data_IF_408760062233
#
_entry.id   IF_408760062233
#
_cell.length_a   1.000
_cell.length_b   1.000
_cell.length_c   1.000
_cell.angle_alpha   90.00
_cell.angle_beta   90.00
_cell.angle_gamma   90.00
#
_symmetry.space_group_name_H-M   'P 1'
#
loop_
_entity.id
_entity.type
_entity.pdbx_description
1 polymer ?
#
# COMPACT_ATOMS: atom_id res chain seq x y z
N UNK A 1 10.77 7.80 7.75
CA UNK A 1 11.07 7.39 6.19
C UNK A 1 11.47 8.07 5.55
N UNK A 2 11.05 9.47 4.85
CA UNK A 2 11.53 10.30 3.93
C UNK A 2 13.29 10.44 4.17
N UNK A 3 13.78 10.70 5.61
CA UNK A 3 15.37 10.94 5.25
C UNK A 3 15.93 9.49 5.43
N UNK A 4 15.06 8.52 5.79
CA UNK A 4 16.22 7.09 5.22
C UNK A 4 16.13 6.40 4.29
N UNK A 5 15.55 7.02 2.85
CA UNK A 5 15.72 6.97 1.72
C UNK A 5 14.40 6.11 1.80
N UNK A 6 13.38 5.66 2.18
CA UNK A 6 11.63 5.07 1.89
C UNK A 6 10.85 6.09 1.12
N UNK A 7 10.24 5.12 0.36
CA UNK A 7 9.19 6.31 -0.65
C UNK A 7 8.14 6.25 0.22
N UNK A 8 7.65 7.49 0.40
CA UNK A 8 6.65 7.74 1.77
C UNK A 8 5.70 9.29 1.17
N UNK A 9 4.79 9.57 1.70
CA UNK A 9 3.61 10.37 1.69
C UNK A 9 4.99 11.76 2.53
N UNK A 10 4.26 12.96 2.49
CA UNK A 10 5.09 14.11 3.05
C UNK A 10 4.32 14.80 4.32
N UNK A 11 4.37 15.31 5.41
CA UNK A 11 3.89 16.41 6.47
C UNK A 11 4.57 17.55 6.00
N UNK A 12 3.86 18.52 5.67
CA UNK A 12 4.28 19.53 5.68
C UNK A 12 4.04 20.39 6.69
N UNK A 13 3.09 20.74 6.86
CA UNK A 13 2.49 21.04 8.38
C UNK A 13 1.48 20.86 9.58
N UNK A 14 1.66 21.39 10.61
CA UNK A 14 0.84 20.48 11.53
C UNK A 14 -0.01 21.79 12.72
N UNK A 15 -1.11 21.84 12.58
CA UNK A 15 -2.17 23.08 13.08
C UNK A 15 -2.75 22.38 14.36
N UNK A 16 -2.77 22.79 15.27
CA UNK A 16 -3.57 22.33 16.53
C UNK A 16 -4.89 23.79 16.75
N UNK A 17 -6.03 23.29 16.93
CA UNK A 17 -7.05 24.16 17.25
C UNK A 17 -7.53 23.74 18.88
N UNK A 18 -7.84 24.52 19.14
CA UNK A 18 -8.81 24.51 20.85
C UNK A 18 -9.64 23.83 20.86
N UNK A 19 -10.17 23.49 19.17
CA UNK A 19 -11.96 22.47 19.46
C UNK A 19 -10.99 20.92 20.03
N UNK A 20 -12.46 20.81 20.92
CA UNK A 20 -12.00 19.64 21.61
C UNK A 20 -13.18 18.19 20.38
N UNK A 21 -11.91 17.20 20.33
CA UNK A 21 -13.01 15.63 19.69
C UNK A 21 -12.70 14.42 20.72
N UNK A 22 -13.81 14.56 20.72
CA UNK A 22 -13.73 12.83 21.79
C UNK A 22 -13.31 11.41 21.09
N UNK A 23 -12.39 10.98 21.44
CA UNK A 23 -11.81 9.84 21.36
C UNK A 23 -11.87 8.94 22.26
N UNK A 24 -11.74 7.56 21.56
CA UNK A 24 -11.66 6.64 23.06
C UNK A 24 -10.60 5.45 22.12
N UNK A 25 -9.51 5.77 22.33
CA UNK A 25 -8.54 5.45 21.51
C UNK A 25 -7.86 3.50 21.73
N UNK A 26 -8.96 3.21 22.51
CA UNK A 26 -8.37 1.50 22.83
C UNK A 26 -9.80 1.00 22.60
N UNK A 27 -11.12 2.03 22.10
CA UNK A 27 -12.34 0.68 22.06
C UNK A 27 -12.78 0.23 23.64
N UNK A 28 -12.60 1.06 25.15
CA UNK A 28 -12.89 0.72 25.85
C UNK A 28 -14.11 0.97 26.70
N UNK A 29 -14.37 1.73 25.62
CA UNK A 29 -15.81 3.27 26.22
C UNK A 29 -15.08 4.08 27.11
N UNK A 30 -14.07 4.05 27.74
CA UNK A 30 -13.06 4.95 28.67
C UNK A 30 -13.23 6.46 27.51
N UNK A 31 -13.76 7.47 27.10
CA UNK A 31 -13.77 8.53 26.08
C UNK A 31 -13.14 9.30 26.60
N UNK A 32 -11.82 10.12 26.12
CA UNK A 32 -11.23 11.35 26.32
C UNK A 32 -11.17 12.68 25.35
N UNK A 33 -11.11 13.48 25.48
CA UNK A 33 -11.31 14.36 24.67
C UNK A 33 -10.01 15.72 24.87
N UNK A 34 -9.89 15.21 23.25
CA UNK A 34 -8.30 15.50 23.03
C UNK A 34 -8.17 16.97 22.13
N UNK A 35 -7.72 17.84 21.42
CA UNK A 35 -7.22 19.01 20.89
C UNK A 35 -7.25 18.34 19.52
N UNK A 36 -8.07 18.83 18.15
CA UNK A 36 -8.19 18.96 16.83
C UNK A 36 -7.19 19.17 16.65
N UNK A 37 -6.13 18.51 16.21
CA UNK A 37 -4.54 18.58 14.95
C UNK A 37 -4.69 18.67 13.50
N UNK A 38 -5.20 19.16 12.73
CA UNK A 38 -4.77 18.98 11.63
C UNK A 38 -2.89 18.82 10.97
N UNK A 39 -3.14 18.39 9.69
CA UNK A 39 -1.44 18.02 9.37
C UNK A 39 -2.12 18.13 7.70
N UNK A 40 -1.03 19.06 7.25
CA UNK A 40 -1.26 19.07 5.56
C UNK A 40 0.16 18.01 5.03
N UNK A 41 -0.87 17.33 4.39
CA UNK A 41 -0.32 15.82 3.75
C UNK A 41 0.05 16.23 2.22
N UNK A 42 0.92 15.40 1.99
CA UNK A 42 1.30 16.06 0.64
C UNK A 42 2.04 14.84 -0.04
N UNK A 43 1.76 14.47 -1.28
CA UNK A 43 2.26 13.45 -2.28
C UNK A 43 1.54 13.46 -3.51
N UNK A 44 2.28 13.05 -4.96
CA UNK A 44 2.24 12.89 -5.59
C UNK A 44 0.43 12.57 -6.36
N UNK A 45 -0.10 11.51 -5.74
CA UNK A 45 -1.33 11.22 -5.63
C UNK A 45 -2.01 10.53 -4.38
N UNK A 46 -3.30 10.38 -4.14
CA UNK A 46 -3.60 9.57 -2.64
C UNK A 46 -4.58 8.74 -3.25
N UNK A 47 -4.25 8.65 -4.94
CA UNK A 47 -5.00 6.94 -4.97
C UNK A 47 -4.29 5.59 -4.37
N UNK A 48 -5.43 4.83 -4.10
CA UNK A 48 -5.11 3.25 -3.16
C UNK A 48 -5.74 2.25 -3.59
N UNK A 49 -5.17 1.01 -3.97
CA UNK A 49 -6.03 0.39 -4.12
C UNK A 49 -7.20 -0.33 -3.75
N UNK A 50 -7.71 0.68 -2.92
CA UNK A 50 -9.35 1.07 -2.22
C UNK A 50 -9.87 1.40 -2.95
N UNK A 51 -9.05 2.54 -3.80
CA UNK A 51 -9.86 3.45 -5.26
C UNK A 51 -10.20 2.72 -6.22
N UNK A 52 -9.64 1.12 -6.57
CA UNK A 52 -10.10 0.54 -7.46
C UNK A 52 -11.16 -0.91 -7.13
N UNK A 53 -11.04 -0.49 -5.63
CA UNK A 53 -12.24 -1.88 -5.60
C UNK A 53 -13.18 -1.23 -5.47
N UNK A 54 -13.55 -0.29 -5.32
CA UNK A 54 -15.14 -0.03 -5.64
C UNK A 54 -15.61 -0.31 -7.14
N UNK A 55 -15.04 -0.89 -7.53
CA UNK A 55 -15.51 -1.43 -8.89
C UNK A 55 -15.66 -2.96 -8.92
N UNK A 56 -15.26 -3.95 -7.29
CA UNK A 56 -15.24 -5.34 -7.50
C UNK A 56 -16.74 -5.71 -7.80
N UNK A 57 -16.67 -7.07 -8.28
CA UNK A 57 -18.07 -7.87 -7.91
C UNK A 57 -18.54 -8.15 -7.22
N UNK A 58 -19.20 -8.39 -6.80
CA UNK A 58 -20.44 -9.35 -5.16
C UNK A 58 -19.08 -10.65 -4.86
N UNK A 59 -18.68 -10.21 -3.62
CA UNK A 59 -17.38 -11.18 -3.22
C UNK A 59 -18.57 -12.28 -2.65
N UNK A 60 -18.05 -13.70 -2.95
CA UNK A 60 -19.08 -14.71 -2.78
C UNK A 60 -18.92 -15.29 -1.45
N UNK A 61 -18.28 -14.57 -0.32
CA UNK A 61 -18.43 -14.92 1.08
C UNK A 61 -19.28 -13.52 1.84
N UNK A 62 -18.87 -12.13 1.64
CA UNK A 62 -19.83 -11.41 2.39
C UNK A 62 -20.86 -11.01 1.88
N UNK A 63 -20.88 -11.35 0.38
CA UNK A 63 -22.39 -10.99 -0.37
C UNK A 63 -22.11 -9.40 -0.82
N UNK A 64 -20.88 -8.43 -0.56
CA UNK A 64 -20.55 -7.60 -0.71
C UNK A 64 -20.48 -7.46 -2.01
N UNK A 65 -20.94 -5.88 -2.74
CA UNK A 65 -20.10 -5.47 -3.68
C UNK A 65 -18.95 -4.28 -3.77
N UNK A 66 -19.03 -3.38 -4.57
CA UNK A 66 -18.43 -2.26 -4.71
C UNK A 66 -19.37 -1.38 -5.51
N UNK A 67 -19.61 -0.07 -4.85
CA UNK A 67 -20.45 0.67 -4.74
C UNK A 67 -20.78 1.26 -6.30
N UNK A 68 -19.29 1.51 -6.84
CA UNK A 68 -19.36 1.56 -8.82
C UNK A 68 -19.35 -0.05 -9.70
N UNK A 69 -19.91 -1.42 -8.93
CA UNK A 69 -19.72 -2.48 -9.81
C UNK A 69 -20.18 -2.23 -11.14
N UNK A 70 -19.97 -2.41 -12.21
CA UNK A 70 -20.14 -3.05 -13.73
C UNK A 70 -19.95 -1.54 -14.21
N UNK A 71 -19.78 -0.49 -13.39
CA UNK A 71 -18.70 0.51 -13.82
C UNK A 71 -18.08 0.64 -14.72
N UNK A 72 -17.39 -0.40 -15.92
CA UNK A 72 -16.01 -0.70 -16.70
C UNK A 72 -15.55 0.88 -17.38
N UNK A 73 -16.16 2.00 -17.78
CA UNK A 73 -16.07 3.05 -18.16
C UNK A 73 -15.42 3.83 -17.52
N UNK A 74 -16.15 3.69 -15.88
CA UNK A 74 -15.22 4.88 -15.17
C UNK A 74 -13.80 4.14 -14.30
N UNK A 75 -13.99 2.59 -14.28
CA UNK A 75 -13.25 2.44 -13.89
C UNK A 75 -11.57 2.77 -15.19
N UNK A 76 -12.15 2.22 -16.09
CA UNK A 76 -10.95 2.60 -17.43
C UNK A 76 -10.87 3.93 -17.38
N UNK A 77 -11.38 4.83 -17.57
CA UNK A 77 -11.16 6.60 -17.15
C UNK A 77 -9.83 6.54 -15.62
N UNK A 78 -10.52 6.50 -14.87
CA UNK A 78 -9.64 6.41 -13.46
C UNK A 78 -8.16 5.60 -13.62
N UNK A 79 -8.33 4.79 -14.67
CA UNK A 79 -7.27 3.52 -14.43
C UNK A 79 -6.03 4.69 -15.72
N UNK A 80 -6.43 4.82 -16.65
CA UNK A 80 -5.74 5.99 -17.76
C UNK A 80 -4.96 6.85 -16.86
N UNK A 81 -5.87 7.59 -16.16
CA UNK A 81 -5.91 8.90 -15.60
C UNK A 81 -4.67 8.88 -14.69
N UNK A 82 -4.41 7.57 -13.92
CA UNK A 82 -3.76 7.26 -12.69
C UNK A 82 -1.91 6.47 -13.77
N UNK A 83 -2.24 5.91 -14.82
CA UNK A 83 -1.53 5.62 -15.74
C UNK A 83 -0.59 6.91 -16.16
N UNK A 84 -1.59 7.90 -16.56
CA UNK A 84 -0.94 8.70 -17.46
C UNK A 84 -0.26 9.97 -16.69
N UNK A 85 -1.15 10.39 -15.39
CA UNK A 85 -0.29 11.47 -14.15
C UNK A 85 0.84 10.46 -13.50
N UNK A 86 0.57 9.32 -13.10
CA UNK A 86 1.69 8.41 -11.94
C UNK A 86 2.54 8.03 -12.91
N UNK A 87 2.75 7.39 -13.90
CA UNK A 87 3.58 6.37 -14.88
C UNK A 87 3.49 6.97 -16.22
N UNK A 88 3.77 8.12 -16.44
CA UNK A 88 4.27 8.78 -17.67
C UNK A 88 4.88 8.03 -18.70
N UNK A 89 6.24 7.07 -18.21
CA UNK A 89 6.86 6.34 -19.21
C UNK A 89 6.00 5.04 -19.70
N UNK A 90 5.46 4.34 -18.94
CA UNK A 90 4.50 3.38 -19.41
C UNK A 90 3.50 4.04 -20.53
N UNK A 91 2.71 4.89 -19.79
CA UNK A 91 1.65 5.13 -20.90
C UNK A 91 2.73 5.83 -21.99
N UNK A 92 3.54 5.95 -22.28
CA UNK A 92 4.01 6.76 -23.43
C UNK A 92 4.75 5.46 -24.43
N UNK A 93 5.40 4.52 -23.15
CA UNK A 93 5.38 3.30 -24.19
C UNK A 93 4.58 2.10 -24.81
N UNK A 94 2.90 2.59 -24.03
CA UNK A 94 2.29 1.50 -24.60
C UNK A 94 1.20 2.43 -25.18
N UNK A 95 1.23 3.52 -25.92
CA UNK A 95 0.35 4.45 -26.13
C UNK A 95 -1.00 3.35 -26.68
N UNK A 96 -0.46 2.59 -27.94
CA UNK A 96 -1.18 2.38 -28.68
C UNK A 96 -1.78 0.38 -28.67
N UNK A 97 -1.36 -0.25 -27.05
CA UNK A 97 -1.47 -0.98 -26.44
C UNK A 97 -2.48 -1.31 -25.14
N UNK A 98 -3.50 -0.89 -24.70
CA UNK A 98 -3.65 -0.74 -23.51
C UNK A 98 -3.51 -1.61 -22.58
N UNK A 99 -3.60 -3.07 -23.59
CA UNK A 99 -3.85 -4.40 -22.71
C UNK A 99 -2.33 -4.36 -21.93
N UNK A 100 -1.43 -4.11 -22.87
CA UNK A 100 0.23 -4.05 -22.44
C UNK A 100 0.03 -2.99 -21.79
N UNK A 101 -0.07 -1.77 -22.13
CA UNK A 101 0.07 -0.61 -20.37
C UNK A 101 -0.94 -1.19 -19.29
N UNK A 102 -1.92 -1.48 -19.14
CA UNK A 102 -2.44 -1.69 -17.97
C UNK A 102 -1.54 -3.06 -17.61
N UNK A 103 -1.29 -3.49 -18.11
CA UNK A 103 0.44 -4.69 -17.28
C UNK A 103 1.18 -4.60 -17.27
N UNK A 104 1.84 -3.39 -17.70
CA UNK A 104 2.90 -2.93 -17.61
C UNK A 104 2.93 -1.95 -15.99
N UNK A 105 2.19 -1.31 -16.06
CA UNK A 105 1.52 -0.29 -15.03
C UNK A 105 1.38 -1.83 -13.51
N UNK A 106 0.73 -2.63 -13.80
CA UNK A 106 0.04 -3.62 -12.53
C UNK A 106 1.34 -4.17 -12.29
N UNK A 107 2.73 -4.46 -13.37
CA UNK A 107 3.66 -5.06 -13.12
C UNK A 107 4.66 -3.79 -12.17
N UNK A 108 4.50 -2.53 -12.14
CA UNK A 108 5.40 -1.46 -11.63
C UNK A 108 4.88 -1.52 -10.32
N UNK A 109 3.91 -1.71 -10.29
CA UNK A 109 2.89 -1.48 -8.70
C UNK A 109 3.21 -2.29 -8.01
N UNK A 110 3.44 -3.75 -8.32
CA UNK A 110 3.71 -4.81 -7.36
C UNK A 110 5.35 -5.07 -7.57
N UNK A 111 6.00 -4.37 -8.44
CA UNK A 111 7.44 -4.33 -8.11
C UNK A 111 7.97 -3.33 -6.49
N UNK A 112 7.04 -2.25 -7.00
CA UNK A 112 7.47 -0.79 -6.34
C UNK A 112 6.68 -1.33 -4.81
N UNK A 113 5.72 -1.79 -4.41
CA UNK A 113 5.06 -2.64 -3.69
C UNK A 113 5.86 -3.65 -3.07
N UNK A 114 6.69 -4.47 -3.12
CA UNK A 114 7.58 -5.45 -2.89
C UNK A 114 9.06 -4.78 -2.00
N UNK A 115 8.94 -3.75 -3.20
CA UNK A 115 10.39 -3.02 -2.53
C UNK A 115 10.33 -2.23 -1.60
N UNK A 116 8.98 -1.52 -1.43
CA UNK A 116 8.72 -1.16 -0.08
C UNK A 116 8.50 -1.39 1.22
N UNK A 117 8.01 -2.73 0.68
CA UNK A 117 7.63 -3.45 2.60
C UNK A 117 9.56 -4.05 2.50
N UNK A 118 10.17 -4.50 1.52
CA UNK A 118 11.03 -5.46 1.79
C UNK A 118 12.34 -4.18 2.32
N UNK A 119 12.57 -2.87 1.61
CA UNK A 119 12.31 -1.91 2.55
C UNK A 119 11.90 -1.19 4.19
N UNK A 120 10.82 -1.39 4.36
CA UNK A 120 10.07 -1.48 5.82
C UNK A 120 10.75 -2.71 7.00
N UNK A 121 10.87 -4.06 6.13
CA UNK A 121 11.90 -5.04 7.09
C UNK A 121 12.94 -4.56 7.14
N UNK A 122 13.86 -4.03 6.40
CA UNK A 122 15.17 -3.85 6.70
C UNK A 122 15.13 -2.62 7.56
N UNK A 123 14.23 -1.70 7.95
CA UNK A 123 14.64 -1.06 9.48
C UNK A 123 14.00 -1.04 10.45
N UNK A 124 13.10 -2.52 10.41
CA UNK A 124 12.32 -2.86 11.61
C UNK A 124 11.30 -1.83 11.68
N UNK A 125 10.24 -1.43 10.47
CA UNK A 125 9.28 -0.74 10.13
C UNK A 125 8.02 -1.86 9.96
N UNK A 126 7.10 -1.77 11.27
CA UNK A 126 5.65 -1.94 10.99
C UNK A 126 4.28 -1.16 10.97
N UNK A 127 3.88 -1.37 10.02
CA UNK A 127 2.98 -0.28 9.50
C UNK A 127 0.91 -0.24 10.46
N UNK A 128 1.22 -1.84 11.18
CA UNK A 128 0.10 -2.05 11.80
C UNK A 128 -1.30 -2.01 11.67
N UNK A 129 -1.42 -1.53 9.78
CA UNK A 129 -2.70 -1.46 9.65
C UNK A 129 -2.52 -1.58 7.39
N UNK A 130 -2.48 -2.52 7.45
CA UNK A 130 -2.24 -2.57 5.62
C UNK A 130 -3.55 -3.35 5.20
N UNK A 131 -4.61 -2.54 5.48
CA UNK A 131 -5.88 -2.43 4.75
C UNK A 131 -5.44 -2.22 3.03
N UNK A 132 -6.73 -2.34 2.01
CA UNK A 132 -6.32 -2.01 0.90
C UNK A 132 -6.39 -0.62 0.56
N UNK A 133 -7.24 -0.07 1.76
CA UNK A 133 -7.38 1.70 1.03
C UNK A 133 -5.83 1.97 1.65
N UNK A 134 -5.41 1.58 2.69
CA UNK A 134 -3.89 1.86 3.08
C UNK A 134 -2.93 1.67 2.30
N UNK A 135 -2.58 1.00 1.05
CA UNK A 135 -1.86 0.74 -0.23
C UNK A 135 -1.89 1.77 -1.35
N UNK A 136 -0.75 2.57 -1.21
CA UNK A 136 -0.62 3.34 -2.41
C UNK A 136 -0.36 2.72 -3.78
N UNK A 137 -1.12 3.63 -4.82
CA UNK A 137 -1.01 2.62 -6.27
C UNK A 137 0.42 3.84 -6.86
N UNK A 138 1.60 4.24 -5.76
CA UNK A 138 2.74 4.81 -6.34
C UNK A 138 3.66 3.52 -5.18
N UNK A 139 3.19 2.57 -4.66
CA UNK A 139 4.24 2.84 -4.17
C UNK A 139 5.12 2.82 -2.66
N UNK A 140 3.92 4.11 -2.34
CA UNK A 140 4.85 4.81 -0.70
C UNK A 140 4.15 4.68 0.36
N UNK A 141 4.58 4.64 1.01
CA UNK A 141 4.28 4.35 2.93
C UNK A 141 3.36 5.72 3.05
N UNK A 142 1.80 5.43 3.22
CA UNK A 142 0.66 6.21 3.42
C UNK A 142 -0.22 5.99 5.04
N UNK A 143 -0.62 6.79 5.43
CA UNK A 143 -2.03 6.42 6.70
C UNK A 143 -0.52 6.10 7.88
N UNK A 144 -0.09 6.95 8.39
CA UNK A 144 0.34 7.00 9.94
C UNK A 144 -0.12 7.02 10.74
N UNK A 145 -0.58 6.20 11.20
CA UNK A 145 -1.84 5.69 12.46
C UNK A 145 -1.11 4.67 13.59
N UNK A 146 -1.30 3.53 14.00
CA UNK A 146 -0.19 2.74 15.15
C UNK A 146 0.71 2.38 14.66
N UNK A 147 1.40 2.87 13.89
CA UNK A 147 2.97 2.57 13.57
C UNK A 147 3.88 2.08 14.65
N UNK A 148 4.58 1.13 14.37
CA UNK A 148 6.40 1.09 15.35
C UNK A 148 7.31 0.74 14.56
N UNK A 149 8.19 1.48 15.30
CA UNK A 149 9.70 1.15 14.64
C UNK A 149 10.27 0.39 16.12
N UNK A 150 10.56 -0.99 15.17
CA UNK A 150 11.46 -2.13 16.45
C UNK A 150 12.44 -1.89 17.54
N UNK A 151 12.33 -1.51 18.41
CA UNK A 151 12.91 -1.05 19.35
C UNK A 151 14.09 -2.81 19.96
N UNK A 152 13.40 -3.50 19.96
CA UNK A 152 14.16 -5.00 20.08
C UNK A 152 13.65 -5.81 19.91
N UNK A 153 14.62 -6.69 19.01
CA UNK A 153 14.09 -7.68 17.43
C UNK A 153 13.11 -8.40 18.29
N UNK A 154 11.89 -8.41 17.37
CA UNK A 154 10.88 -9.62 17.91
C UNK A 154 10.09 -10.03 16.26
N UNK A 155 10.41 -10.50 15.73
CA UNK A 155 9.47 -10.66 14.38
C UNK A 155 7.95 -10.56 14.25
N UNK A 156 7.85 -11.35 15.40
CA UNK A 156 5.72 -11.30 15.57
C UNK A 156 5.13 -9.95 16.08
N UNK A 157 6.31 -8.94 16.62
CA UNK A 157 5.87 -7.49 16.50
C UNK A 157 4.75 -6.76 15.96
N UNK A 158 3.60 -6.58 16.91
CA UNK A 158 2.53 -6.18 16.48
C UNK A 158 2.43 -4.45 17.27
N UNK A 159 2.53 -3.54 16.15
CA UNK A 159 2.31 -2.33 17.28
C UNK A 159 0.76 -1.50 16.79
N UNK A 160 -0.49 -2.61 16.58
CA UNK A 160 -1.56 -1.65 16.88
C UNK A 160 -2.59 -3.09 18.03
N UNK A 161 -2.79 -2.35 18.99
CA UNK A 161 -3.25 -2.56 19.98
C UNK A 161 -4.59 -3.59 19.51
N UNK A 162 -5.30 -2.95 18.34
CA UNK A 162 -6.59 -3.56 17.88
C UNK A 162 -6.31 -4.92 17.24
N UNK A 163 -5.07 -5.24 16.65
CA UNK A 163 -4.87 -6.31 15.70
C UNK A 163 -4.41 -7.53 16.85
N UNK A 164 -5.51 -7.61 17.59
CA UNK A 164 -5.38 -9.28 18.26
C UNK A 164 -4.45 -10.31 17.79
N UNK A 165 -5.16 -10.53 16.51
CA UNK A 165 -4.82 -12.20 16.18
C UNK A 165 -3.10 -11.55 15.11
N UNK A 166 -2.32 -10.76 14.95
CA UNK A 166 -0.88 -9.92 14.60
C UNK A 166 -1.25 -10.39 12.88
N UNK A 167 -2.56 -9.81 12.25
CA UNK A 167 -2.64 -9.57 10.93
C UNK A 167 -1.71 -9.08 10.08
N UNK A 168 -1.40 -7.96 11.05
CA UNK A 168 -0.38 -6.83 10.15
C UNK A 168 1.06 -6.32 11.24
N UNK A 169 1.25 -8.03 11.86
CA UNK A 169 2.65 -8.32 12.51
C UNK A 169 3.55 -7.65 11.75
N UNK A 170 5.10 -7.47 12.18
CA UNK A 170 6.38 -7.22 11.36
C UNK A 170 6.52 -8.16 10.47
N UNK A 171 6.56 -9.78 10.83
CA UNK A 171 6.96 -10.74 9.82
C UNK A 171 6.04 -11.21 9.23
N UNK A 172 5.12 -10.60 9.22
CA UNK A 172 3.78 -10.83 8.08
C UNK A 172 3.45 -9.91 7.49
N UNK A 173 3.45 -8.48 7.17
CA UNK A 173 3.51 -7.63 6.26
C UNK A 173 3.92 -7.86 4.71
N UNK A 174 5.28 -8.71 4.29
CA UNK A 174 5.37 -8.94 3.00
C UNK A 174 4.22 -9.69 2.03
N UNK A 175 3.92 -10.53 3.23
CA UNK A 175 2.32 -11.81 2.57
C UNK A 175 1.15 -10.88 2.79
N UNK A 176 1.12 -10.02 3.20
CA UNK A 176 0.17 -8.46 3.29
C UNK A 176 0.08 -7.91 2.18
N UNK A 177 0.85 -7.51 2.09
CA UNK A 177 1.40 -6.74 1.06
C UNK A 177 1.39 -7.49 -0.65
N UNK A 178 1.96 -8.84 -0.65
CA UNK A 178 1.52 -9.47 -1.99
C UNK A 178 -0.10 -10.00 -1.67
N UNK A 179 -0.78 -9.98 -0.49
CA UNK A 179 -2.48 -10.47 -0.83
C UNK A 179 -3.40 -9.23 -1.23
N UNK A 180 -2.47 -7.85 -0.76
CA UNK A 180 -2.67 -6.86 -1.22
C UNK A 180 -3.00 -6.52 -2.96
N UNK A 181 -1.55 -7.00 -3.37
CA UNK A 181 -1.58 -6.55 -4.97
C UNK A 181 -2.84 -7.97 -5.45
N UNK A 182 -2.83 -8.76 -4.84
CA UNK A 182 -3.78 -9.77 -5.33
C UNK A 182 -5.30 -9.00 -5.25
N UNK A 183 -5.74 -8.36 -4.25
CA UNK A 183 -7.12 -7.79 -4.03
C UNK A 183 -7.09 -6.42 -5.22
N UNK A 184 -5.78 -6.39 -5.58
CA UNK A 184 -5.76 -4.90 -6.69
C UNK A 184 -5.88 -5.80 -7.90
N UNK A 185 -5.39 -6.79 -7.86
CA UNK A 185 -5.77 -7.63 -9.39
C UNK A 185 -7.46 -7.81 -9.59
N UNK A 186 -8.02 -8.64 -8.61
CA UNK A 186 -9.54 -8.60 -8.69
C UNK A 186 -10.43 -7.16 -9.02
N UNK A 187 -9.85 -5.91 -8.60
CA UNK A 187 -10.22 -5.11 -8.69
C UNK A 187 -10.25 -4.74 -10.06
N UNK A 188 -9.31 -4.80 -11.16
CA UNK A 188 -8.51 -4.72 -12.19
C UNK A 188 -9.18 -5.66 -13.25
N UNK A 189 -9.29 -7.13 -13.04
CA UNK A 189 -10.10 -7.70 -13.68
C UNK A 189 -11.04 -7.49 -15.01
N UNK A 190 -12.10 -6.73 -14.93
CA UNK A 190 -12.85 -6.25 -15.91
C UNK A 190 -12.13 -5.59 -16.72
N UNK A 191 -11.17 -5.18 -16.99
CA UNK A 191 -10.38 -4.47 -17.83
C UNK A 191 -8.64 -5.02 -18.07
N UNK A 192 -8.51 -6.21 -17.42
CA UNK A 192 -7.04 -7.05 -17.36
C UNK A 192 -7.18 -8.10 -16.96
N UNK A 193 -6.90 -9.33 -17.96
CA UNK A 193 -7.91 -10.61 -17.69
C UNK A 193 -6.41 -11.15 -16.31
N UNK A 194 -7.08 -11.61 -15.89
CA UNK A 194 -6.79 -12.58 -14.07
C UNK A 194 -5.30 -13.21 -14.98
N UNK A 195 -5.23 -13.95 -15.69
CA UNK A 195 -4.29 -14.71 -15.93
C UNK A 195 -3.38 -14.37 -16.34
N UNK A 196 -3.29 -13.22 -17.08
CA UNK A 196 -1.84 -12.40 -17.01
C UNK A 196 -1.48 -11.48 -15.87
N UNK A 197 -2.20 -10.97 -15.14
CA UNK A 197 -2.09 -10.27 -13.93
C UNK A 197 -1.38 -11.59 -12.50
N UNK A 198 -1.49 -13.35 -13.06
CA UNK A 198 -1.11 -13.98 -11.94
C UNK A 198 0.34 -14.22 -12.51
N UNK A 199 0.65 -14.39 -13.78
CA UNK A 199 2.29 -14.69 -13.84
C UNK A 199 3.00 -13.37 -13.12
N UNK A 200 2.83 -11.76 -13.40
CA UNK A 200 3.19 -10.69 -12.37
C UNK A 200 2.66 -10.84 -11.38
N UNK A 201 1.36 -11.26 -10.58
CA UNK A 201 2.15 -11.69 -9.25
C UNK A 201 3.00 -12.44 -8.23
N UNK A 202 3.44 -13.83 -9.51
CA UNK A 202 4.14 -14.72 -8.96
C UNK A 202 5.84 -13.71 -9.03
N UNK A 203 6.45 -12.91 -9.75
CA UNK A 203 7.43 -11.76 -9.57
C UNK A 203 7.48 -11.44 -8.18
N UNK A 204 6.32 -11.12 -7.48
CA UNK A 204 5.86 -10.51 -5.83
C UNK A 204 7.56 -11.08 -4.98
N UNK A 205 7.67 -12.51 -4.85
CA UNK A 205 8.47 -12.94 -4.15
C UNK A 205 10.04 -12.33 -4.74
N UNK A 206 10.28 -12.69 -6.01
CA UNK A 206 11.33 -12.47 -6.46
C UNK A 206 12.25 -10.91 -6.25
N UNK A 207 11.07 -10.12 -6.55
CA UNK A 207 11.35 -8.32 -6.46
C UNK A 207 11.34 -8.57 -5.13
N UNK A 208 10.89 -8.69 -4.15
CA UNK A 208 10.86 -8.54 -2.07
C UNK A 208 12.24 -8.96 -1.91
N UNK A 209 12.52 -10.14 -2.49
CA UNK A 209 14.35 -11.42 -1.78
C UNK A 209 15.34 -10.40 -2.71
N UNK A 210 15.08 -10.03 -3.87
CA UNK A 210 16.30 -9.31 -4.36
C UNK A 210 16.62 -7.56 -3.96
N UNK A 211 15.61 -7.47 -3.40
CA UNK A 211 15.58 -5.80 -3.13
C UNK A 211 16.06 -6.04 -1.18
N UNK A 212 15.41 -6.73 -0.33
CA UNK A 212 15.41 -7.11 0.57
C UNK A 212 17.38 -7.71 0.86
N UNK A 213 18.12 -8.09 -0.01
CA UNK A 213 19.30 -9.05 0.28
C UNK A 213 19.81 -7.70 -0.47
N UNK A 214 19.65 -7.00 -1.07
CA UNK A 214 20.70 -5.86 -1.66
C UNK A 214 20.52 -4.74 -0.58
N UNK A 215 19.46 -4.31 0.18
CA UNK A 215 19.97 -3.70 1.09
C UNK A 215 20.88 -4.18 2.85
N UNK A 216 19.75 -5.46 2.57
CA UNK A 216 20.43 -5.84 4.00
C UNK A 216 22.31 -6.33 3.84
N UNK A 217 22.50 -6.61 2.73
CA UNK A 217 23.71 -6.66 2.39
C UNK A 217 25.20 -5.34 2.56
N UNK A 218 23.91 -4.57 2.45
CA UNK A 218 24.56 -2.94 2.49
C UNK A 218 24.69 -2.62 3.95
N UNK A 219 23.82 -3.28 4.51
CA UNK A 219 23.56 -2.76 6.17
C UNK A 219 24.90 -3.18 7.16
N UNK A 220 25.21 -4.50 6.25
CA UNK A 220 26.11 -5.89 7.23
C UNK A 220 27.52 -5.47 5.98
N UNK A 221 27.76 -4.47 5.71
CA UNK A 221 29.12 -4.36 5.08
C UNK A 221 29.27 -5.36 3.54
N UNK A 222 29.13 -6.57 3.60
CA UNK A 222 28.76 -7.48 2.15
C UNK A 222 29.21 -6.81 1.07
N UNK A 223 29.66 -5.65 0.64
CA UNK A 223 29.68 -5.17 -0.91
C UNK A 223 31.03 -6.65 -1.57
N UNK A 224 30.11 -6.77 -2.53
CA UNK A 224 30.98 -8.03 -3.26
C UNK A 224 31.94 -6.92 -4.03
N UNK A 225 33.02 -7.42 -3.64
CA UNK A 225 33.98 -7.12 -4.41
C UNK A 225 34.11 -7.74 -5.63
#
# INVERSE_FOLDING_TARGET
>A
MFHLGIATTRAATCVTSDTMVERDMNYTGDIIKERATLILRIAPTFLRFGSFEIFKPRDAISGRCGPSMGQKDILTQLLNYTIHSCYPQIWQSHVEDKTEMYLAFFSEVVKQTAQLVAAWQCIGWCHGVLNTDNMSIIGVTIDYGPYGFIDQYEPGFVCNSSDDRGRYAFDCQPDICKWNCHKLAEALEPVLQMSRMEDVLQSFDQHYEEFYHNKMMKKVSFIRV
#
